data_IF_021735387360
#
_entry.id   IF_021735387360
#
_cell.length_a   1.000
_cell.length_b   1.000
_cell.length_c   1.000
_cell.angle_alpha   90.00
_cell.angle_beta   90.00
_cell.angle_gamma   90.00
#
_symmetry.space_group_name_H-M   'P 1'
#
loop_
_entity.id
_entity.type
_entity.pdbx_description
1 polymer ?
#
# COMPACT_ATOMS: atom_id res chain seq x y z
N UNK A 1 15.12 3.32 -20.05
CA UNK A 1 14.53 2.29 -18.65
C UNK A 1 15.21 1.00 -18.56
N UNK A 2 15.57 1.28 -17.14
CA UNK A 2 16.15 -0.07 -16.51
C UNK A 2 15.43 -0.90 -16.10
N UNK A 3 14.97 -1.85 -17.41
CA UNK A 3 13.85 -2.80 -16.65
C UNK A 3 14.27 -3.92 -15.80
N UNK A 4 15.60 -3.85 -14.47
CA UNK A 4 16.57 -5.01 -13.62
C UNK A 4 15.35 -5.36 -12.59
N UNK A 5 15.30 -6.05 -12.13
CA UNK A 5 14.62 -6.76 -11.38
C UNK A 5 15.88 -6.69 -9.90
N UNK A 6 15.07 -5.98 -9.22
CA UNK A 6 16.36 -5.44 -7.81
C UNK A 6 15.38 -6.55 -6.81
N UNK A 7 16.07 -7.52 -6.38
CA UNK A 7 15.36 -8.29 -4.72
C UNK A 7 15.84 -7.38 -3.45
N UNK A 8 14.40 -6.89 -3.54
CA UNK A 8 14.26 -6.44 -2.07
C UNK A 8 14.25 -7.15 -1.07
N UNK A 9 15.12 -6.97 0.00
CA UNK A 9 15.48 -7.63 1.25
C UNK A 9 13.84 -7.46 2.68
N UNK A 10 13.69 -8.48 2.65
CA UNK A 10 12.36 -7.83 3.60
C UNK A 10 12.74 -7.28 4.70
N UNK A 11 12.17 -6.62 5.70
CA UNK A 11 11.68 -5.91 6.98
C UNK A 11 11.75 -6.68 7.68
N UNK A 12 12.16 -6.36 9.22
CA UNK A 12 11.28 -7.00 10.68
C UNK A 12 9.74 -7.50 10.53
N UNK A 13 8.59 -7.23 9.71
CA UNK A 13 7.72 -7.60 9.76
C UNK A 13 7.39 -8.79 8.11
N UNK A 14 8.41 -9.04 7.71
CA UNK A 14 8.72 -9.68 6.68
C UNK A 14 7.80 -9.07 5.35
N UNK A 15 8.11 -8.03 5.24
CA UNK A 15 7.39 -7.17 4.17
C UNK A 15 8.39 -6.75 3.23
N UNK A 16 8.35 -6.20 1.97
CA UNK A 16 9.30 -5.70 0.86
C UNK A 16 9.53 -4.49 0.89
N UNK A 17 9.90 -3.36 2.11
CA UNK A 17 9.83 -2.09 1.55
C UNK A 17 10.53 -1.54 0.69
N UNK A 18 9.46 -1.14 -0.43
CA UNK A 18 9.79 -0.04 -1.67
C UNK A 18 9.92 2.06 -0.98
N UNK A 19 11.12 1.76 -0.77
CA UNK A 19 11.49 3.14 -0.29
C UNK A 19 10.81 4.62 -1.02
N UNK A 20 11.80 4.01 -2.95
CA UNK A 20 11.16 5.23 -3.68
C UNK A 20 9.62 5.59 -3.75
N UNK A 21 8.51 4.29 -3.54
CA UNK A 21 7.56 4.83 -2.95
C UNK A 21 6.54 4.91 -2.10
N UNK A 22 7.10 4.91 -1.20
CA UNK A 22 6.69 4.55 0.37
C UNK A 22 5.79 3.58 0.43
N UNK A 23 5.93 2.77 0.14
CA UNK A 23 5.21 1.43 0.27
C UNK A 23 5.73 0.21 0.73
N UNK A 24 5.29 -0.86 1.20
CA UNK A 24 5.92 -1.95 1.74
C UNK A 24 4.92 -3.25 0.90
N UNK A 25 5.38 -4.28 0.19
CA UNK A 25 4.77 -5.30 -0.40
C UNK A 25 4.81 -6.57 1.01
N UNK A 26 3.64 -6.60 1.44
CA UNK A 26 3.41 -7.88 2.55
C UNK A 26 2.63 -8.95 1.77
N UNK A 27 3.00 -10.35 2.59
CA UNK A 27 1.55 -11.08 2.36
C UNK A 27 0.76 -11.07 3.33
N UNK A 28 -0.28 -11.22 2.78
CA UNK A 28 -1.85 -10.75 3.44
C UNK A 28 -2.34 -11.79 3.49
N UNK A 29 -2.53 -13.17 4.70
CA UNK A 29 -3.52 -13.93 4.64
C UNK A 29 -4.68 -14.00 4.94
N UNK A 30 -5.88 -14.25 3.84
CA UNK A 30 -6.86 -14.11 3.81
C UNK A 30 -7.87 -14.90 2.99
N UNK A 31 -9.01 -14.65 2.77
CA UNK A 31 -9.75 -15.47 1.48
C UNK A 31 -10.00 -13.93 0.80
N UNK A 32 -9.61 -14.23 -0.63
CA UNK A 32 -9.90 -13.75 -1.86
C UNK A 32 -10.67 -14.50 -3.45
N UNK A 33 -12.06 -14.00 -3.51
CA UNK A 33 -12.24 -14.59 -4.29
C UNK A 33 -12.83 -16.23 -4.12
N UNK A 34 -13.13 -16.70 -3.04
CA UNK A 34 -13.41 -17.99 -2.23
C UNK A 34 -12.03 -18.80 -1.78
N UNK A 35 -10.86 -17.92 -1.87
CA UNK A 35 -9.64 -18.79 -1.83
C UNK A 35 -9.13 -17.85 -1.10
N UNK A 36 -8.88 -19.35 -0.12
CA UNK A 36 -7.93 -18.72 1.46
C UNK A 36 -6.24 -18.63 1.31
N UNK A 37 -5.63 -17.86 0.86
CA UNK A 37 -4.23 -18.21 0.53
C UNK A 37 -3.73 -16.74 1.06
N UNK A 38 -2.45 -16.70 0.97
CA UNK A 38 -1.23 -15.88 1.49
C UNK A 38 -1.35 -15.68 -0.02
N UNK A 39 -2.11 -14.16 -0.16
CA UNK A 39 -2.00 -12.80 -0.79
C UNK A 39 -1.17 -12.05 -1.02
N UNK A 40 -0.17 -12.12 -2.11
CA UNK A 40 0.77 -10.05 -2.39
C UNK A 40 -0.20 -9.52 -2.22
N UNK A 41 0.38 -8.17 -1.25
CA UNK A 41 -0.78 -7.31 -1.31
C UNK A 41 0.19 -5.96 -0.57
N UNK A 42 -0.34 -4.73 -1.24
CA UNK A 42 0.60 -3.98 -1.04
C UNK A 42 0.17 -3.32 0.35
N UNK A 43 0.82 -2.35 0.95
CA UNK A 43 1.29 -1.86 2.67
C UNK A 43 1.32 -0.38 2.32
N UNK A 44 1.60 0.37 3.03
CA UNK A 44 1.69 1.64 3.51
C UNK A 44 2.58 1.51 4.35
N UNK A 45 3.78 2.72 4.57
CA UNK A 45 4.58 2.82 5.48
C UNK A 45 4.00 2.80 7.37
N UNK A 46 3.22 3.25 7.28
CA UNK A 46 2.80 3.25 9.06
C UNK A 46 1.80 1.60 9.02
N UNK A 47 1.98 0.62 7.75
CA UNK A 47 1.52 -0.81 8.03
C UNK A 47 -0.18 -0.60 7.87
N UNK A 48 -0.81 0.02 6.92
CA UNK A 48 -1.83 0.01 6.80
C UNK A 48 -1.77 -0.85 5.46
N UNK A 49 -3.02 -1.56 4.63
CA UNK A 49 -2.72 -1.94 3.56
C UNK A 49 -3.52 -1.08 2.95
N UNK A 50 -2.60 -0.72 1.66
CA UNK A 50 -2.94 0.03 0.71
C UNK A 50 -4.24 -0.01 -0.59
N UNK A 51 -4.98 0.65 -0.11
CA UNK A 51 -6.48 0.48 -0.39
C UNK A 51 -5.79 1.10 -1.80
N UNK A 52 -6.47 0.77 -3.13
CA UNK A 52 -6.77 1.21 -4.16
C UNK A 52 -6.31 2.50 -4.53
N UNK A 53 -6.11 3.48 -5.56
CA UNK A 53 -5.84 4.28 -6.01
C UNK A 53 -7.00 5.24 -6.21
N UNK A 54 -8.39 4.64 -5.84
CA UNK A 54 -9.89 4.79 -5.64
C UNK A 54 -9.86 5.67 -4.12
N UNK A 55 -9.27 5.10 -3.58
CA UNK A 55 -9.51 5.81 -2.12
C UNK A 55 -8.35 6.70 -1.74
N UNK A 56 -7.15 6.61 -2.51
CA UNK A 56 -6.39 8.05 -2.67
C UNK A 56 -7.27 8.85 -2.74
N UNK A 57 -7.74 8.70 -4.29
CA UNK A 57 -8.53 10.10 -4.83
C UNK A 57 -9.60 10.61 -3.41
N UNK A 58 -10.37 9.68 -2.99
CA UNK A 58 -11.34 9.83 -1.69
C UNK A 58 -10.74 10.70 -0.65
N UNK A 59 -9.53 10.06 -0.23
CA UNK A 59 -9.13 11.13 0.91
C UNK A 59 -8.40 12.10 0.31
N UNK A 60 -7.79 12.38 -0.25
CA UNK A 60 -6.75 14.02 -0.85
C UNK A 60 -8.69 14.85 -0.91
N UNK A 61 -9.29 14.24 -1.81
CA UNK A 61 -10.71 15.14 -2.15
C UNK A 61 -11.21 15.44 -0.39
N UNK A 62 -11.10 14.45 0.46
CA UNK A 62 -11.98 14.64 1.75
C UNK A 62 -11.12 15.72 2.51
N UNK A 63 -9.42 15.58 2.20
CA UNK A 63 -8.57 16.60 2.76
C UNK A 63 -8.91 18.26 2.43
N UNK A 64 -8.92 18.31 0.67
CA UNK A 64 -9.23 19.43 0.13
C UNK A 64 -10.68 19.81 0.81
N UNK A 65 -11.55 19.23 0.92
CA UNK A 65 -12.92 19.59 1.65
C UNK A 65 -12.86 20.34 2.57
N UNK A 66 -12.04 19.71 3.95
CA UNK A 66 -11.99 19.69 5.24
C UNK A 66 -10.75 21.41 5.42
N UNK A 67 -10.11 21.61 4.58
CA UNK A 67 -9.67 22.49 4.66
C UNK A 67 -10.16 23.96 4.15
N UNK A 68 -10.76 23.87 2.61
CA UNK A 68 -11.85 24.54 2.39
C UNK A 68 -13.29 25.23 3.56
N UNK A 69 -13.49 24.23 4.40
CA UNK A 69 -14.37 24.37 5.13
C UNK A 69 -14.15 25.23 6.87
N UNK A 70 -12.51 25.27 6.70
CA UNK A 70 -12.16 25.83 7.72
C UNK A 70 -11.60 27.76 7.03
N UNK A 71 -11.24 27.70 5.95
CA UNK A 71 -11.29 29.18 5.51
C UNK A 71 -13.15 29.76 5.91
#
# INVERSE_FOLDING_TARGET
VENHFQPLPKNERGHYPIACLGVELGIWQGEYQNVELPWLRWWDSAGNLLLTGNERAEIEHQRAEMEAQRA
#
